data_IF_858874003621
#
_entry.id   IF_858874003621
#
_cell.length_a   1.000
_cell.length_b   1.000
_cell.length_c   1.000
_cell.angle_alpha   90.00
_cell.angle_beta   90.00
_cell.angle_gamma   90.00
#
_symmetry.space_group_name_H-M   'P 1'
#
loop_
_entity.id
_entity.type
_entity.pdbx_description
1 polymer ?
#
# COMPACT_ATOMS: atom_id res chain seq x y z
N UNK A 1 -44.29 41.75 26.98
CA UNK A 1 -43.65 40.23 27.07
C UNK A 1 -43.86 39.64 25.84
N UNK A 2 -44.52 40.19 25.01
CA UNK A 2 -44.65 39.34 24.02
C UNK A 2 -43.58 39.43 22.42
N UNK A 3 -42.98 40.23 23.07
CA UNK A 3 -42.19 40.76 21.76
C UNK A 3 -40.10 40.04 21.84
N UNK A 4 -40.17 39.31 23.11
CA UNK A 4 -39.19 38.72 23.37
C UNK A 4 -39.30 37.29 22.93
N UNK A 5 -40.62 36.81 22.73
CA UNK A 5 -40.64 35.34 22.43
C UNK A 5 -40.57 35.15 20.85
N UNK A 6 -40.18 35.80 20.15
CA UNK A 6 -40.42 35.88 18.37
C UNK A 6 -38.70 35.81 18.00
N UNK A 7 -38.28 36.51 19.12
CA UNK A 7 -36.94 36.62 18.12
C UNK A 7 -35.92 35.53 18.50
N UNK A 8 -36.10 34.94 19.73
CA UNK A 8 -35.37 33.50 20.27
C UNK A 8 -35.92 32.06 19.27
N UNK A 9 -37.08 32.02 18.03
CA UNK A 9 -37.20 31.30 17.23
C UNK A 9 -36.58 31.03 15.97
N UNK A 10 -35.44 32.60 15.68
CA UNK A 10 -35.08 32.16 14.30
C UNK A 10 -33.55 31.92 14.30
N UNK A 11 -33.35 31.50 15.46
CA UNK A 11 -31.88 31.38 15.41
C UNK A 11 -31.47 29.51 15.26
N UNK A 12 -32.10 28.83 15.39
CA UNK A 12 -32.46 27.34 15.19
C UNK A 12 -32.66 26.79 13.79
N UNK A 13 -32.30 27.53 12.43
CA UNK A 13 -32.30 27.02 11.51
C UNK A 13 -31.18 26.83 10.64
N UNK A 14 -29.92 26.53 10.93
CA UNK A 14 -28.49 26.69 9.94
C UNK A 14 -27.68 25.38 10.17
N UNK A 15 -28.11 24.37 10.69
CA UNK A 15 -27.40 23.06 10.49
C UNK A 15 -27.52 22.95 9.25
N UNK A 16 -27.13 23.49 8.17
CA UNK A 16 -26.26 22.79 7.03
C UNK A 16 -25.13 21.74 6.94
N UNK A 17 -26.09 20.27 6.99
CA UNK A 17 -25.21 19.32 6.68
C UNK A 17 -24.35 19.29 5.67
N UNK A 18 -22.94 19.66 5.36
CA UNK A 18 -22.23 19.70 4.02
C UNK A 18 -22.05 17.97 4.20
N UNK A 19 -22.80 16.86 3.86
CA UNK A 19 -22.54 15.60 3.62
C UNK A 19 -21.73 15.82 1.84
N UNK A 20 -20.27 15.69 2.63
CA UNK A 20 -19.50 15.45 1.54
C UNK A 20 -19.07 14.18 0.84
N UNK A 21 -20.28 14.00 0.19
CA UNK A 21 -20.11 12.44 -0.63
C UNK A 21 -18.89 12.79 -1.48
N UNK A 22 -18.45 11.45 -1.18
CA UNK A 22 -16.91 11.88 -2.24
C UNK A 22 -16.97 11.06 -3.61
N UNK A 23 -17.53 11.73 -4.59
CA UNK A 23 -17.59 11.00 -5.98
C UNK A 23 -16.64 10.34 -6.95
N UNK A 24 -15.36 9.96 -5.97
CA UNK A 24 -14.72 9.13 -6.24
C UNK A 24 -14.73 7.78 -5.84
N UNK A 25 -16.17 7.43 -5.69
CA UNK A 25 -16.42 5.76 -5.30
C UNK A 25 -15.79 4.73 -6.42
N UNK A 26 -15.15 5.23 -7.83
CA UNK A 26 -14.92 4.50 -8.82
C UNK A 26 -13.02 3.96 -8.74
N UNK A 27 -12.52 4.64 -7.43
CA UNK A 27 -10.55 4.25 -7.58
C UNK A 27 -11.10 3.39 -5.93
N UNK A 28 -9.74 2.04 -6.23
CA UNK A 28 -10.17 1.74 -5.35
C UNK A 28 -8.36 1.00 -5.09
N UNK A 29 -8.14 1.02 -3.71
CA UNK A 29 -6.80 0.29 -3.28
C UNK A 29 -7.07 -1.13 -3.57
N UNK A 30 -5.93 -1.67 -4.16
CA UNK A 30 -5.53 -3.38 -4.49
C UNK A 30 -4.08 -3.75 -4.39
N UNK A 31 -3.88 -4.78 -2.83
CA UNK A 31 -2.63 -5.04 -2.70
C UNK A 31 -2.14 -6.24 -4.30
N UNK A 32 -0.75 -6.25 -4.52
CA UNK A 32 -0.62 -6.93 -5.50
C UNK A 32 0.25 -7.66 -4.75
N UNK A 33 0.55 -8.82 -5.02
CA UNK A 33 1.42 -10.28 -5.05
C UNK A 33 2.96 -9.51 -5.37
N UNK A 34 4.11 -9.79 -5.04
CA UNK A 34 5.18 -9.88 -5.09
C UNK A 34 5.97 -10.96 -6.32
N UNK A 35 5.87 -11.21 -7.45
CA UNK A 35 6.14 -12.30 -8.30
C UNK A 35 7.74 -12.57 -8.13
N UNK A 36 8.65 -11.58 -8.04
CA UNK A 36 9.91 -11.90 -7.95
C UNK A 36 10.56 -10.79 -7.26
N UNK A 37 11.67 -11.09 -6.37
CA UNK A 37 12.76 -10.23 -5.30
C UNK A 37 13.96 -9.96 -5.82
N UNK A 38 14.90 -9.25 -6.14
CA UNK A 38 16.21 -8.98 -6.34
C UNK A 38 16.72 -8.36 -5.05
N UNK A 39 17.18 -8.94 -3.97
CA UNK A 39 18.05 -8.23 -2.46
C UNK A 39 19.21 -8.81 -2.98
N UNK A 40 20.11 -8.11 -2.34
CA UNK A 40 21.57 -8.68 -2.33
C UNK A 40 22.02 -9.80 -0.99
N UNK A 41 23.02 -10.47 -1.04
CA UNK A 41 23.42 -11.25 -0.67
C UNK A 41 23.74 -11.13 1.29
N UNK A 42 24.03 -10.14 0.91
CA UNK A 42 24.76 -9.52 2.40
C UNK A 42 24.33 -7.74 2.30
N UNK A 43 24.25 -7.38 3.72
CA UNK A 43 24.45 -6.09 4.01
C UNK A 43 25.22 -5.55 4.76
N UNK A 44 25.87 -4.01 4.37
CA UNK A 44 26.88 -3.72 5.44
C UNK A 44 26.21 -2.82 6.44
N UNK A 45 26.19 -2.73 7.57
CA UNK A 45 25.82 -1.67 8.20
C UNK A 45 26.38 -0.11 7.88
N UNK A 46 24.91 0.73 7.94
CA UNK A 46 25.38 1.85 7.77
C UNK A 46 25.32 2.14 6.09
N UNK A 47 25.34 0.97 5.39
CA UNK A 47 25.28 1.21 3.95
C UNK A 47 23.81 1.53 3.51
N UNK A 48 23.83 1.98 2.05
CA UNK A 48 22.35 1.66 1.46
C UNK A 48 22.48 1.18 0.17
N UNK A 49 21.24 -0.08 -0.22
CA UNK A 49 21.25 -0.71 -0.76
C UNK A 49 19.75 -0.32 -1.95
N UNK A 50 19.81 -0.47 -2.83
CA UNK A 50 18.92 -0.72 -3.95
C UNK A 50 18.52 -2.09 -3.83
N UNK A 51 16.85 -2.04 -3.49
CA UNK A 51 16.30 -3.76 -3.81
C UNK A 51 15.33 -3.37 -5.39
N UNK A 52 14.96 -4.62 -6.14
CA UNK A 52 14.19 -4.97 -6.92
C UNK A 52 12.70 -5.70 -6.52
N UNK A 53 11.99 -5.71 -7.22
CA UNK A 53 10.68 -6.52 -7.19
C UNK A 53 10.33 -6.11 -8.80
N UNK A 54 9.53 -7.26 -8.78
CA UNK A 54 8.94 -7.72 -9.80
C UNK A 54 7.31 -8.29 -9.63
N UNK A 55 6.43 -7.68 -10.36
CA UNK A 55 4.57 -7.76 -9.70
C UNK A 55 3.79 -7.50 -11.35
N UNK A 56 3.06 -8.24 -11.49
CA UNK A 56 1.94 -7.98 -12.61
C UNK A 56 1.15 -7.01 -12.23
N UNK A 57 0.43 -6.43 -12.92
CA UNK A 57 -0.42 -5.38 -13.15
C UNK A 57 -1.68 -6.40 -13.70
N UNK A 58 -3.12 -6.55 -13.00
CA UNK A 58 -4.01 -7.39 -12.96
C UNK A 58 -4.62 -6.85 -14.95
N UNK A 59 -5.04 -6.14 -15.04
CA UNK A 59 -5.24 -5.03 -16.04
C UNK A 59 -4.83 -3.78 -16.67
N UNK A 60 -5.86 -3.73 -17.36
CA UNK A 60 -5.04 -2.03 -18.14
C UNK A 60 -5.76 -0.54 -17.24
N UNK A 61 -6.85 -1.03 -16.01
CA UNK A 61 -7.37 -0.30 -15.12
C UNK A 61 -6.59 -0.22 -13.81
N UNK A 62 -5.64 -1.00 -13.59
CA UNK A 62 -4.93 -0.94 -12.53
C UNK A 62 -3.35 -0.13 -13.01
N UNK A 63 -3.08 0.86 -11.89
CA UNK A 63 -1.78 1.57 -12.03
C UNK A 63 -1.09 1.34 -10.39
N UNK A 64 0.29 1.35 -10.50
CA UNK A 64 1.51 1.47 -9.66
C UNK A 64 1.03 2.59 -8.27
N UNK A 65 0.63 2.32 -7.24
CA UNK A 65 0.27 3.45 -6.21
C UNK A 65 1.31 3.63 -5.27
N UNK A 66 1.63 2.92 -4.83
CA UNK A 66 2.81 2.73 -3.56
C UNK A 66 3.44 0.96 -3.28
N UNK A 67 4.54 1.27 -2.74
CA UNK A 67 5.14 0.51 -2.02
C UNK A 67 4.32 0.39 -0.67
N UNK A 68 4.04 -1.14 -0.35
CA UNK A 68 3.59 -2.03 1.08
C UNK A 68 4.71 -2.10 1.66
N UNK A 69 5.20 -1.18 2.25
CA UNK A 69 6.12 -1.25 3.45
C UNK A 69 6.60 -1.49 4.67
N UNK A 70 5.97 -2.52 5.42
CA UNK A 70 5.84 -2.62 7.19
C UNK A 70 7.14 -3.01 7.79
N UNK A 71 7.53 -2.50 9.04
CA UNK A 71 8.16 -3.01 9.85
C UNK A 71 7.46 -3.51 10.88
N UNK A 72 8.02 -5.20 10.85
CA UNK A 72 7.79 -6.07 12.11
C UNK A 72 8.82 -6.77 12.91
N UNK A 73 9.78 -5.97 13.42
CA UNK A 73 10.67 -6.29 14.59
C UNK A 73 12.06 -6.22 13.45
N UNK A 74 12.64 -7.01 13.77
CA UNK A 74 14.06 -7.22 12.61
C UNK A 74 13.55 -7.69 11.33
N UNK A 75 12.31 -7.77 11.28
CA UNK A 75 12.05 -8.14 9.08
C UNK A 75 11.22 -7.11 8.81
N UNK A 76 10.81 -6.96 7.53
CA UNK A 76 10.07 -6.02 6.61
C UNK A 76 9.36 -6.97 5.62
N UNK A 77 7.86 -6.66 5.90
CA UNK A 77 6.99 -6.98 4.99
C UNK A 77 6.45 -6.18 3.56
N UNK A 78 7.15 -6.88 2.30
CA UNK A 78 6.70 -5.95 1.10
C UNK A 78 5.98 -6.09 0.23
N UNK A 79 4.87 -5.69 -0.10
CA UNK A 79 3.60 -5.80 -1.52
C UNK A 79 3.86 -4.96 -2.25
N UNK A 80 2.68 -4.51 -2.91
CA UNK A 80 2.67 -3.61 -4.12
C UNK A 80 1.06 -3.37 -4.07
N UNK A 81 0.95 -1.43 -3.62
CA UNK A 81 -0.40 -1.50 -4.07
C UNK A 81 -0.39 -0.64 -5.23
N UNK A 82 -1.86 -1.16 -5.39
CA UNK A 82 -2.42 -0.90 -6.75
C UNK A 82 -3.70 0.51 -6.58
N UNK A 83 -3.77 0.76 -7.38
CA UNK A 83 -4.52 1.47 -7.57
C UNK A 83 -5.72 0.96 -9.25
N UNK A 84 -6.95 1.38 -8.73
CA UNK A 84 -8.23 0.21 -9.77
C UNK A 84 -8.88 1.15 -10.27
N UNK A 85 -9.18 1.60 -11.35
CA UNK A 85 -9.98 2.33 -11.74
C UNK A 85 -11.43 1.58 -12.65
N UNK A 86 -12.46 1.79 -11.97
CA UNK A 86 -13.70 0.62 -12.04
C UNK A 86 -14.31 1.63 -13.18
N UNK A 87 -13.75 2.55 -13.41
CA UNK A 87 -15.06 3.11 -14.74
C UNK A 87 -14.68 3.36 -16.22
N UNK A 88 -13.72 2.57 -16.03
CA UNK A 88 -12.84 2.14 -17.90
C UNK A 88 -13.02 0.97 -18.09
N UNK A 89 -13.29 0.67 -19.81
CA UNK A 89 -13.05 -0.26 -20.26
C UNK A 89 -11.74 -0.88 -19.68
N UNK A 90 -11.39 -2.41 -19.27
CA UNK A 90 -10.43 -2.65 -18.95
C UNK A 90 -9.58 -3.71 -20.21
N UNK A 91 -8.52 -3.89 -20.31
CA UNK A 91 -8.00 -5.26 -21.11
C UNK A 91 -7.34 -5.81 -20.14
N UNK A 92 -7.84 -7.24 -19.87
CA UNK A 92 -7.39 -8.37 -18.89
C UNK A 92 -6.09 -8.68 -19.12
N UNK A 93 -5.22 -8.08 -19.80
CA UNK A 93 -4.18 -8.66 -20.29
C UNK A 93 -2.91 -8.89 -18.61
N UNK A 94 -2.04 -9.11 -18.20
CA UNK A 94 -1.12 -8.69 -17.27
C UNK A 94 -0.17 -8.41 -17.68
N UNK A 95 0.53 -6.80 -17.11
CA UNK A 95 1.52 -6.46 -17.59
C UNK A 95 2.32 -6.11 -16.73
N UNK A 96 3.70 -7.06 -17.00
CA UNK A 96 4.86 -6.93 -16.04
C UNK A 96 5.01 -5.43 -15.81
N UNK A 97 5.71 -5.64 -14.40
CA UNK A 97 6.20 -4.15 -14.19
C UNK A 97 8.06 -4.23 -12.70
N UNK A 98 8.15 -3.43 -12.63
CA UNK A 98 9.64 -3.63 -11.79
C UNK A 98 9.15 -2.07 -10.96
N UNK A 99 9.32 -2.17 -9.53
CA UNK A 99 9.51 -0.84 -9.10
C UNK A 99 11.11 -1.69 -7.88
N UNK A 100 11.57 -0.24 -8.14
CA UNK A 100 13.36 -0.52 -6.95
C UNK A 100 12.89 0.66 -6.09
N UNK A 101 13.42 0.24 -4.92
CA UNK A 101 13.39 0.77 -3.83
C UNK A 101 14.77 0.98 -2.82
N UNK A 102 14.81 1.70 -2.13
CA UNK A 102 16.28 1.82 -1.33
C UNK A 102 15.90 1.54 0.10
N UNK A 103 16.92 0.30 0.66
CA UNK A 103 17.01 0.49 1.69
C UNK A 103 18.03 0.84 2.75
N UNK A 104 18.12 1.98 3.79
CA UNK A 104 18.97 2.09 4.55
C UNK A 104 19.62 1.27 5.54
N UNK A 105 20.94 0.16 5.87
CA UNK A 105 20.97 -0.78 6.72
C UNK A 105 21.24 0.14 8.07
N UNK A 106 19.90 0.03 8.91
CA UNK A 106 20.28 0.85 10.33
C UNK A 106 20.07 0.33 11.62
N UNK A 107 19.61 -1.78 11.14
CA UNK A 107 20.07 -2.57 12.27
C UNK A 107 20.92 -3.72 12.21
N UNK A 108 21.65 -4.00 13.37
CA UNK A 108 22.68 -4.55 13.33
C UNK A 108 22.17 -6.48 13.14
N UNK A 109 21.05 -6.82 13.69
CA UNK A 109 20.55 -7.92 13.13
C UNK A 109 19.92 -8.11 11.14
N UNK A 110 20.02 -9.28 11.49
CA UNK A 110 20.03 -9.72 9.80
C UNK A 110 18.18 -9.39 9.31
N UNK A 111 18.14 -8.91 8.52
CA UNK A 111 16.96 -8.51 7.59
C UNK A 111 15.71 -9.72 7.03
N UNK A 112 15.15 -9.67 7.31
CA UNK A 112 13.82 -11.15 6.85
C UNK A 112 12.94 -10.49 6.41
N UNK A 113 13.08 -10.44 4.81
CA UNK A 113 12.45 -9.72 4.11
C UNK A 113 11.17 -10.72 3.95
N UNK A 114 10.06 -10.20 3.68
CA UNK A 114 8.65 -10.93 3.99
C UNK A 114 7.95 -10.58 2.65
N UNK A 115 7.85 -11.14 1.72
CA UNK A 115 7.35 -11.10 0.29
C UNK A 115 6.24 -11.32 -0.22
N UNK A 116 5.45 -10.57 -0.26
CA UNK A 116 3.79 -11.17 -0.09
C UNK A 116 3.31 -11.61 -1.64
N UNK A 117 2.68 -12.97 -1.49
CA UNK A 117 2.70 -13.89 -2.65
C UNK A 117 1.33 -14.02 -2.74
N UNK A 118 0.50 -13.56 -2.36
CA UNK A 118 -1.24 -13.29 -2.09
C UNK A 118 -1.26 -14.34 -0.69
N UNK A 119 -2.86 -14.93 -0.99
CA UNK A 119 -3.34 -15.73 0.06
C UNK A 119 -3.67 -16.60 -0.20
N UNK A 120 -3.56 -17.96 0.78
CA UNK A 120 -4.18 -19.21 0.38
C UNK A 120 -5.11 -19.65 0.16
N UNK A 121 -5.86 -20.81 0.14
CA UNK A 121 -7.48 -21.10 -0.12
C UNK A 121 -8.48 -20.96 0.93
N UNK A 122 -7.47 -21.02 2.35
CA UNK A 122 -8.48 -20.79 3.47
C UNK A 122 -8.00 -18.88 4.30
N UNK A 123 -7.59 -17.85 3.10
CA UNK A 123 -7.60 -16.81 3.16
C UNK A 123 -6.05 -15.90 4.06
N UNK A 124 -5.22 -17.13 4.23
CA UNK A 124 -3.96 -16.98 4.89
C UNK A 124 -2.98 -15.95 4.07
N UNK A 125 -2.07 -15.13 4.39
CA UNK A 125 -1.22 -14.51 3.84
C UNK A 125 0.16 -15.98 3.75
N UNK A 126 0.44 -15.84 2.13
CA UNK A 126 1.65 -16.18 2.50
C UNK A 126 2.54 -15.30 1.93
N UNK A 127 3.94 -15.57 2.54
CA UNK A 127 4.95 -14.94 2.11
C UNK A 127 6.27 -15.58 1.39
N UNK A 128 7.18 -15.25 0.42
CA UNK A 128 8.78 -15.56 0.60
C UNK A 128 9.24 -14.80 1.46
N UNK A 129 10.17 -15.82 2.32
CA UNK A 129 11.05 -14.77 3.03
C UNK A 129 12.67 -14.76 2.61
N UNK A 130 13.19 -14.24 2.28
CA UNK A 130 14.75 -14.46 2.14
C UNK A 130 15.12 -13.81 3.37
N UNK A 131 15.96 -13.68 3.73
CA UNK A 131 17.05 -13.66 4.73
C UNK A 131 18.35 -12.71 4.32
N UNK A 132 18.48 -11.69 4.41
CA UNK A 132 19.72 -10.78 3.96
C UNK A 132 20.61 -10.36 5.67
N UNK A 133 21.82 -11.10 5.79
CA UNK A 133 22.60 -10.84 6.69
C UNK A 133 23.30 -9.55 6.43
N UNK A 134 23.19 -8.76 8.01
CA UNK A 134 24.12 -7.87 8.49
C UNK A 134 25.57 -7.89 8.87
N UNK A 135 26.51 -7.11 8.06
CA UNK A 135 27.82 -7.39 8.42
C UNK A 135 28.40 -6.06 9.09
N UNK A 136 29.05 -6.39 9.97
CA UNK A 136 29.63 -4.71 10.28
C UNK A 136 31.27 -4.53 9.87
#
# INVERSE_FOLDING_TARGET
MIKNILTLALILLTVSSCSLEDENSNLSIETLPIKEAMVPQEFEYGAIYTLKVVYDLPSGCHSFYDLYYQYESTARIIAINSVVNTNLACTEALIEREFEFEVSVTQQEDYIFKFWKGTDSTGNDIFEEIIVPVIS
#
